data_IF_162004538199
#
_entry.id   IF_162004538199
#
_cell.length_a   1.000
_cell.length_b   1.000
_cell.length_c   1.000
_cell.angle_alpha   90.00
_cell.angle_beta   90.00
_cell.angle_gamma   90.00
#
_symmetry.space_group_name_H-M   'P 1'
#
loop_
_entity.id
_entity.type
_entity.pdbx_description
1 polymer ?
#
# COMPACT_ATOMS: atom_id res chain seq x y z
N UNK A 1 6.55 -5.83 34.52
CA UNK A 1 5.29 -5.11 33.26
C UNK A 1 6.20 -4.27 32.41
N UNK A 2 5.62 -4.84 31.11
CA UNK A 2 6.25 -4.46 29.34
C UNK A 2 7.46 -3.60 29.87
N UNK A 3 8.47 -3.64 28.83
CA UNK A 3 8.68 -3.15 28.05
C UNK A 3 9.88 -4.07 26.87
N UNK A 4 8.88 -3.78 25.61
CA UNK A 4 9.39 -4.05 23.77
C UNK A 4 10.93 -4.75 23.74
N UNK A 5 11.05 -6.33 23.83
CA UNK A 5 11.53 -6.68 22.84
C UNK A 5 11.39 -6.84 21.79
N UNK A 6 12.21 -6.02 20.93
CA UNK A 6 12.24 -6.90 19.32
C UNK A 6 13.28 -4.97 18.35
N UNK A 7 13.99 -5.39 18.39
CA UNK A 7 14.88 -4.22 17.81
C UNK A 7 15.60 -5.68 17.04
N UNK A 8 14.47 -5.80 15.49
CA UNK A 8 15.87 -6.27 14.63
C UNK A 8 16.45 -5.41 13.83
N UNK A 9 17.89 -5.59 14.02
CA UNK A 9 18.62 -4.75 12.95
C UNK A 9 19.04 -6.28 12.33
N UNK A 10 18.44 -6.43 10.91
CA UNK A 10 18.93 -6.96 9.85
C UNK A 10 18.93 -6.03 8.76
N UNK A 11 19.96 -5.78 8.16
CA UNK A 11 19.92 -5.45 6.67
C UNK A 11 19.48 -6.52 5.76
N UNK A 12 18.00 -6.06 5.31
CA UNK A 12 18.05 -7.06 3.69
C UNK A 12 17.70 -5.62 2.95
N UNK A 13 18.17 -5.39 2.43
CA UNK A 13 18.06 -4.56 1.16
C UNK A 13 17.10 -5.49 0.40
N UNK A 14 16.11 -5.88 0.10
CA UNK A 14 15.21 -6.39 -0.92
C UNK A 14 14.08 -7.37 -0.20
N UNK A 15 13.11 -7.15 0.43
CA UNK A 15 12.28 -7.94 0.77
C UNK A 15 10.50 -7.16 0.19
N UNK A 16 10.54 -6.71 -1.14
CA UNK A 16 9.27 -7.64 -1.87
C UNK A 16 8.18 -7.07 -1.14
N UNK A 17 7.08 -6.34 -1.65
CA UNK A 17 5.92 -6.12 -1.28
C UNK A 17 4.75 -7.62 -1.20
N UNK A 18 5.61 -8.84 -2.13
CA UNK A 18 5.35 -10.10 -1.96
C UNK A 18 5.02 -10.70 0.16
N UNK A 19 6.14 -9.81 0.72
CA UNK A 19 6.17 -10.22 1.99
C UNK A 19 4.49 -9.88 2.88
N UNK A 20 4.83 -8.08 2.70
CA UNK A 20 3.59 -7.13 3.21
C UNK A 20 2.20 -7.46 2.37
N UNK A 21 2.07 -7.82 1.26
CA UNK A 21 1.11 -8.79 0.78
C UNK A 21 1.10 -10.48 0.96
N UNK A 22 0.20 -11.07 1.18
CA UNK A 22 0.27 -12.51 1.52
C UNK A 22 1.05 -13.19 -0.03
N UNK A 23 1.31 -13.94 -0.40
CA UNK A 23 1.69 -14.64 -1.60
C UNK A 23 -0.04 -15.18 -2.56
N UNK A 24 -0.49 -15.80 -1.40
CA UNK A 24 -1.74 -16.20 -1.98
C UNK A 24 -2.92 -15.38 -2.38
N UNK A 25 -3.04 -14.21 -0.91
CA UNK A 25 -3.98 -12.87 -1.44
C UNK A 25 -3.71 -11.76 -2.64
N UNK A 26 -2.32 -12.16 -3.18
CA UNK A 26 -2.00 -11.53 -3.86
C UNK A 26 -1.68 -12.01 -5.11
N UNK A 27 -2.00 -13.25 -5.73
CA UNK A 27 -2.60 -14.33 -6.91
C UNK A 27 -3.96 -14.25 -6.77
N UNK A 28 -4.66 -14.29 -5.84
CA UNK A 28 -6.08 -14.08 -5.92
C UNK A 28 -6.73 -12.91 -6.30
N UNK A 29 -5.98 -11.72 -5.79
CA UNK A 29 -5.94 -10.18 -5.99
C UNK A 29 -6.02 -9.57 -7.73
N UNK A 30 -4.86 -10.14 -7.91
CA UNK A 30 -4.47 -10.41 -9.27
C UNK A 30 -5.31 -11.02 -10.40
N UNK A 31 -6.10 -12.28 -9.93
CA UNK A 31 -7.17 -12.36 -10.91
C UNK A 31 -8.73 -12.14 -10.75
N UNK A 32 -8.86 -11.61 -9.66
CA UNK A 32 -9.92 -10.90 -9.74
C UNK A 32 -9.91 -9.44 -10.54
N UNK A 33 -8.91 -8.81 -10.65
CA UNK A 33 -8.51 -7.51 -11.38
C UNK A 33 -8.33 -8.11 -12.77
N UNK A 34 -8.44 -9.11 -13.29
CA UNK A 34 -8.37 -9.45 -14.83
C UNK A 34 -6.34 -9.69 -15.21
N UNK A 35 -5.54 -9.65 -14.01
CA UNK A 35 -4.71 -10.00 -14.28
C UNK A 35 -4.00 -11.29 -13.92
N UNK A 36 -4.23 -12.07 -14.69
CA UNK A 36 -4.28 -13.48 -14.48
C UNK A 36 -2.75 -13.99 -15.35
N UNK A 37 -1.87 -13.76 -15.86
CA UNK A 37 -1.04 -14.63 -16.62
C UNK A 37 0.28 -14.37 -15.90
N UNK A 38 1.29 -15.18 -15.86
CA UNK A 38 2.63 -14.86 -14.99
C UNK A 38 3.37 -13.47 -15.43
N UNK A 39 2.77 -13.06 -16.25
CA UNK A 39 3.79 -11.85 -16.85
C UNK A 39 3.44 -10.43 -16.07
N UNK A 40 2.06 -10.53 -15.44
CA UNK A 40 1.38 -9.46 -14.69
C UNK A 40 1.77 -9.16 -13.31
N UNK A 41 2.36 -10.73 -12.66
CA UNK A 41 2.97 -10.90 -11.69
C UNK A 41 3.79 -10.48 -11.49
N UNK A 42 5.11 -10.80 -12.18
CA UNK A 42 6.70 -10.01 -12.60
C UNK A 42 6.28 -8.58 -12.95
N UNK A 43 5.26 -8.06 -13.65
CA UNK A 43 5.08 -6.49 -13.68
C UNK A 43 5.30 -6.09 -12.98
N UNK A 44 4.10 -6.28 -11.63
CA UNK A 44 3.74 -5.86 -10.39
C UNK A 44 4.97 -5.49 -9.66
N UNK A 45 5.38 -6.81 -9.40
CA UNK A 45 7.33 -7.31 -8.95
C UNK A 45 8.14 -6.14 -9.93
N UNK A 46 8.22 -5.77 -10.81
CA UNK A 46 9.10 -5.08 -11.42
C UNK A 46 8.95 -3.29 -11.07
N UNK A 47 7.33 -3.24 -11.17
CA UNK A 47 6.87 -1.80 -10.75
C UNK A 47 7.17 -1.32 -9.06
N UNK A 48 6.83 -2.49 -8.10
CA UNK A 48 6.93 -1.97 -6.73
C UNK A 48 8.66 -2.01 -6.42
N UNK A 49 9.80 -2.64 -7.65
CA UNK A 49 10.72 -2.55 -7.37
C UNK A 49 11.49 -1.15 -7.82
N UNK A 50 10.47 -0.35 -8.89
CA UNK A 50 10.80 0.73 -9.47
C UNK A 50 10.88 1.71 -8.50
N UNK A 51 11.61 3.18 -8.90
CA UNK A 51 11.06 4.23 -7.96
C UNK A 51 9.81 4.88 -8.10
N UNK A 52 8.88 4.57 -9.01
CA UNK A 52 7.69 4.68 -9.55
C UNK A 52 8.04 5.80 -10.60
N UNK A 53 9.06 6.19 -10.82
CA UNK A 53 9.34 7.83 -12.13
C UNK A 53 9.03 7.45 -13.20
N UNK A 54 8.27 6.51 -13.67
CA UNK A 54 8.03 5.89 -15.06
C UNK A 54 6.04 6.11 -15.05
N UNK A 55 5.73 6.36 -16.10
CA UNK A 55 4.66 6.21 -15.92
C UNK A 55 3.81 4.84 -16.43
N UNK A 56 2.96 3.75 -15.94
CA UNK A 56 2.71 2.91 -15.91
C UNK A 56 1.54 2.49 -16.13
N UNK A 57 0.98 1.98 -17.39
CA UNK A 57 -0.10 1.56 -17.86
C UNK A 57 -0.70 1.20 -16.91
N UNK A 58 -0.43 -0.15 -16.19
CA UNK A 58 -1.12 -0.81 -15.02
C UNK A 58 -1.59 0.13 -13.69
N UNK A 59 -0.24 1.23 -13.40
CA UNK A 59 -0.57 1.23 -12.18
C UNK A 59 -2.54 1.70 -11.41
N UNK A 60 -3.11 1.58 -12.17
CA UNK A 60 -4.59 1.60 -11.68
C UNK A 60 -4.98 0.09 -11.56
N UNK A 61 -4.80 -0.74 -12.34
CA UNK A 61 -4.89 -2.07 -12.01
C UNK A 61 -4.16 -2.59 -10.68
N UNK A 62 -2.94 -2.15 -10.95
CA UNK A 62 -2.21 -2.32 -9.70
C UNK A 62 -2.79 -1.97 -8.04
N UNK A 63 -3.16 -0.74 -7.97
CA UNK A 63 -3.80 0.04 -7.21
C UNK A 63 -5.11 -0.39 -6.48
N UNK A 64 -5.51 -1.26 -7.70
CA UNK A 64 -6.81 -1.79 -7.71
C UNK A 64 -6.33 -3.41 -6.72
N UNK A 65 -5.28 -4.03 -6.92
CA UNK A 65 -5.01 -4.99 -6.09
C UNK A 65 -4.47 -4.69 -4.60
N UNK A 66 -3.66 -4.20 -4.76
CA UNK A 66 -3.51 -3.53 -3.22
C UNK A 66 -4.93 -3.05 -2.73
N UNK A 67 -6.14 -2.71 -3.19
CA UNK A 67 -7.25 -2.66 -2.36
C UNK A 67 -7.69 -3.62 -2.19
N UNK A 68 -7.80 -4.36 -2.89
CA UNK A 68 -8.37 -6.31 -3.13
C UNK A 68 -7.48 -6.75 -1.73
N UNK A 69 -6.29 -7.01 -1.67
CA UNK A 69 -5.69 -7.22 -0.43
C UNK A 69 -5.89 -6.74 0.68
N UNK A 70 -5.83 -5.36 0.93
CA UNK A 70 -6.19 -4.87 2.12
C UNK A 70 -7.58 -5.42 2.82
N UNK A 71 -8.47 -5.76 1.30
CA UNK A 71 -9.97 -6.03 1.75
C UNK A 71 -9.96 -7.48 2.48
N UNK A 72 -9.44 -8.93 1.65
CA UNK A 72 -9.34 -9.89 2.03
C UNK A 72 -8.24 -9.65 3.49
N UNK A 73 -7.36 -9.34 3.96
CA UNK A 73 -6.54 -9.80 5.13
C UNK A 73 -7.72 -8.59 5.84
N UNK A 74 -8.64 -7.46 5.67
CA UNK A 74 -9.76 -7.09 7.00
C UNK A 74 -10.32 -8.36 7.54
N UNK A 75 -11.03 -9.14 5.84
CA UNK A 75 -11.61 -10.04 6.41
C UNK A 75 -11.04 -10.87 7.35
N UNK A 76 -10.33 -11.41 6.75
CA UNK A 76 -9.70 -13.12 7.65
C UNK A 76 -9.40 -12.29 9.37
N UNK A 77 -8.95 -11.26 9.04
CA UNK A 77 -8.93 -10.82 10.39
C UNK A 77 -9.84 -9.85 11.31
N UNK A 78 -10.67 -10.12 10.90
CA UNK A 78 -12.17 -9.18 11.46
C UNK A 78 -12.20 -7.91 11.84
N UNK A 79 -11.29 -7.46 10.70
CA UNK A 79 -10.92 -6.03 11.58
C UNK A 79 -11.89 -4.73 10.67
N UNK A 80 -12.63 -4.20 11.30
CA UNK A 80 -13.55 -3.33 10.58
C UNK A 80 -12.84 -1.58 10.84
N UNK A 81 -12.14 -2.17 9.75
CA UNK A 81 -11.23 -0.46 9.47
C UNK A 81 -11.41 0.17 8.30
N UNK A 82 -11.86 1.63 8.46
CA UNK A 82 -11.95 1.67 6.20
C UNK A 82 -10.37 1.75 5.89
N UNK A 83 -9.92 1.43 4.65
CA UNK A 83 -8.30 2.28 3.56
C UNK A 83 -8.29 3.15 3.74
N UNK A 84 -9.48 4.49 4.22
CA UNK A 84 -8.90 5.95 4.39
C UNK A 84 -8.21 5.72 5.72
N UNK A 85 -9.03 4.89 6.87
CA UNK A 85 -8.34 5.09 8.53
C UNK A 85 -7.21 4.04 8.56
N UNK A 86 -7.14 3.21 7.64
CA UNK A 86 -5.93 2.59 7.56
C UNK A 86 -4.78 3.65 7.56
N UNK A 87 -4.89 3.85 6.13
CA UNK A 87 -3.87 5.06 5.77
C UNK A 87 -3.42 6.74 6.50
N UNK A 88 -4.51 6.99 7.23
CA UNK A 88 -4.47 8.03 8.06
C UNK A 88 -3.57 7.59 9.28
N UNK A 89 -3.66 6.06 9.95
CA UNK A 89 -2.96 5.99 11.47
C UNK A 89 -1.85 6.11 10.76
N UNK A 90 -1.39 5.43 8.90
CA UNK A 90 -0.03 4.81 9.28
C UNK A 90 0.88 6.49 8.62
N UNK A 91 -0.32 7.01 8.19
CA UNK A 91 0.99 8.77 8.08
C UNK A 91 1.04 9.15 9.15
N UNK A 92 0.18 9.23 10.38
CA UNK A 92 -0.11 9.60 11.98
C UNK A 92 1.35 8.85 12.49
N UNK A 93 1.53 7.86 12.51
CA UNK A 93 2.85 7.16 13.03
C UNK A 93 4.01 7.48 12.42
N UNK A 94 3.93 8.32 11.07
CA UNK A 94 5.28 8.57 9.82
C UNK A 94 5.44 9.88 10.17
N UNK A 95 4.58 10.66 11.16
CA UNK A 95 4.58 12.08 11.48
C UNK A 95 6.26 12.42 12.46
N UNK A 96 6.65 11.45 13.03
CA UNK A 96 8.25 11.96 13.55
C UNK A 96 9.07 11.33 12.92
N UNK A 97 8.87 10.53 11.42
CA UNK A 97 9.99 9.92 10.98
C UNK A 97 10.22 11.03 9.56
N UNK A 98 8.66 11.57 8.71
CA UNK A 98 9.06 12.40 7.58
C UNK A 98 9.17 14.13 7.94
N UNK A 99 9.78 14.51 6.97
CA UNK A 99 9.34 16.19 7.20
C UNK A 99 8.13 16.72 6.98
N UNK A 100 7.70 17.27 8.15
CA UNK A 100 6.58 18.05 8.59
C UNK A 100 5.69 18.53 7.09
N UNK A 101 6.37 19.07 6.22
CA UNK A 101 5.70 19.54 5.11
C UNK A 101 5.38 18.28 4.50
N UNK A 102 6.08 16.87 4.36
CA UNK A 102 5.54 15.97 3.36
C UNK A 102 4.84 15.23 4.34
N UNK A 103 4.38 15.31 5.67
CA UNK A 103 3.22 14.79 6.51
C UNK A 103 2.53 15.42 6.26
N UNK A 104 2.06 16.49 5.69
CA UNK A 104 1.11 17.91 5.86
C UNK A 104 0.75 17.79 4.72
N UNK A 105 1.23 17.13 3.46
CA UNK A 105 0.75 16.74 2.22
C UNK A 105 0.19 15.62 1.63
N UNK A 106 1.23 14.82 2.33
CA UNK A 106 0.18 13.32 2.51
C UNK A 106 -1.05 13.64 2.85
N UNK A 107 -1.27 13.95 4.52
CA UNK A 107 -2.92 14.02 5.04
C UNK A 107 -3.54 14.78 3.99
N UNK A 108 -3.04 15.67 3.69
CA UNK A 108 -4.26 16.94 2.58
C UNK A 108 -4.39 16.24 0.74
N UNK A 109 -3.73 15.41 0.79
CA UNK A 109 -3.55 14.41 -0.40
C UNK A 109 -4.96 13.07 -0.36
N UNK A 110 -4.81 12.74 0.71
CA UNK A 110 -5.25 11.34 1.34
C UNK A 110 -7.01 12.15 1.66
N UNK A 111 -6.87 12.95 2.66
CA UNK A 111 -8.41 13.93 3.01
C UNK A 111 -8.83 14.00 1.31
N UNK A 112 -8.38 14.81 0.35
CA UNK A 112 -8.92 15.08 -0.94
C UNK A 112 -9.35 14.14 -2.17
N UNK A 113 -8.65 12.88 -1.80
CA UNK A 113 -9.06 11.84 -2.38
C UNK A 113 -10.26 11.07 -1.87
N UNK A 114 -10.00 10.87 -0.81
CA UNK A 114 -11.15 10.50 -0.05
C UNK A 114 -12.75 11.32 -0.33
N UNK A 115 -12.58 12.66 -0.82
CA UNK A 115 -13.73 13.02 -0.96
C UNK A 115 -14.08 12.30 -2.63
N UNK A 116 -13.19 12.23 -3.07
CA UNK A 116 -13.77 11.83 -4.51
C UNK A 116 -13.53 10.13 -5.14
N UNK A 117 -13.67 9.27 -4.13
CA UNK A 117 -13.35 8.04 -4.19
C UNK A 117 -14.79 7.04 -4.22
N UNK A 118 -15.96 8.10 -3.77
CA UNK A 118 -17.38 7.10 -4.01
C UNK A 118 -17.34 6.20 -2.60
N UNK A 119 -16.18 5.93 -1.69
CA UNK A 119 -16.40 4.67 -1.10
C UNK A 119 -15.27 3.58 -1.89
N UNK A 120 -15.34 3.98 -3.02
CA UNK A 120 -14.09 2.78 -4.02
C UNK A 120 -12.56 2.92 -3.57
N UNK A 121 -12.35 1.85 -2.53
CA UNK A 121 -10.79 1.77 -2.31
C UNK A 121 -9.79 1.64 -3.18
N UNK A 122 -10.34 1.30 -4.06
CA UNK A 122 -9.54 1.27 -5.65
C UNK A 122 -9.29 2.85 -5.94
N UNK A 123 -10.14 3.47 -6.19
CA UNK A 123 -10.33 4.91 -6.45
C UNK A 123 -9.32 5.80 -5.62
N UNK A 124 -9.66 5.62 -4.14
CA UNK A 124 -9.03 6.15 -3.25
C UNK A 124 -7.53 6.10 -3.19
N UNK A 125 -6.87 4.49 -3.53
CA UNK A 125 -5.48 4.16 -3.44
C UNK A 125 -5.07 4.58 -4.55
N UNK A 126 -5.41 4.65 -5.74
CA UNK A 126 -5.16 5.05 -6.96
C UNK A 126 -4.78 6.60 -7.44
N UNK A 127 -5.69 7.31 -6.52
CA UNK A 127 -5.53 9.16 -6.45
C UNK A 127 -5.06 9.23 -5.38
N UNK A 128 -4.63 8.71 -4.56
CA UNK A 128 -3.16 9.10 -3.41
C UNK A 128 -2.01 8.62 -4.05
N UNK A 129 -1.98 7.80 -4.99
CA UNK A 129 -0.63 6.79 -5.83
C UNK A 129 -0.35 6.16 -4.92
N UNK A 130 -0.65 5.32 -4.39
CA UNK A 130 -0.35 4.62 -3.46
C UNK A 130 1.45 3.59 -3.77
N UNK A 131 1.33 3.31 -5.01
CA UNK A 131 2.82 2.70 -5.80
C UNK A 131 3.68 3.91 -6.05
N UNK A 132 3.56 5.16 -5.66
CA UNK A 132 4.44 6.12 -5.40
C UNK A 132 4.75 6.81 -4.26
N UNK A 133 6.08 7.26 -4.57
CA UNK A 133 6.68 8.04 -3.32
C UNK A 133 5.64 8.92 -3.27
N UNK A 134 5.39 9.69 -1.65
CA UNK A 134 5.71 9.28 -0.78
C UNK A 134 5.34 8.42 -0.04
N UNK A 135 3.84 7.82 -0.50
CA UNK A 135 3.22 6.79 -0.11
C UNK A 135 3.48 5.40 -0.27
N UNK A 136 3.90 5.06 -1.60
CA UNK A 136 4.43 3.77 -1.20
C UNK A 136 5.94 3.24 -0.23
N UNK A 137 6.27 4.40 0.12
CA UNK A 137 7.54 4.73 1.46
C UNK A 137 6.65 3.96 3.10
N UNK A 138 5.57 4.34 2.77
CA UNK A 138 4.56 3.67 4.29
C UNK A 138 4.61 2.61 3.80
N UNK A 139 3.34 2.08 2.87
CA UNK A 139 3.02 0.82 2.75
C UNK A 139 4.20 -0.57 2.59
N UNK A 140 5.87 0.06 2.52
CA UNK A 140 6.87 -0.78 2.66
C UNK A 140 7.29 -0.94 3.73
N UNK A 141 7.38 0.02 4.60
CA UNK A 141 7.99 0.65 6.09
C UNK A 141 7.46 0.12 6.73
N UNK A 142 5.86 -0.04 6.94
CA UNK A 142 5.01 -0.90 8.50
C UNK A 142 5.00 -1.98 8.10
N UNK A 143 6.03 -3.10 7.84
CA UNK A 143 6.44 -4.99 7.33
C UNK A 143 7.67 -5.07 8.79
#
# INVERSE_FOLDING_TARGET
MKSYVLAFAICFAVIDLSFALGKEDQEKCLRKNGLNNSTDVELMKAFVRSDGKNEFHLEREFSCVVACVIDERRTEDNVNTSTYQLLTDLISEAHNKIPDEQWRDMKTTLDKCHQQDEGDDCKLLYCVKILRDPFKELIVSFD
#
